data_IF_239679874061
#
_entry.id   IF_239679874061
#
_cell.length_a   1.000
_cell.length_b   1.000
_cell.length_c   1.000
_cell.angle_alpha   90.00
_cell.angle_beta   90.00
_cell.angle_gamma   90.00
#
_symmetry.space_group_name_H-M   'P 1'
#
loop_
_entity.id
_entity.type
_entity.pdbx_description
1 polymer ?
#
# COMPACT_ATOMS: atom_id res chain seq x y z
N UNK A 1 -18.57 2.02 -3.16
CA UNK A 1 -18.09 3.19 -3.30
C UNK A 1 -16.90 3.56 -3.31
N UNK A 2 -15.90 2.69 -3.15
CA UNK A 2 -14.62 2.75 -3.94
C UNK A 2 -14.58 2.79 -5.23
N UNK A 3 -14.80 2.76 -5.67
CA UNK A 3 -15.91 3.18 -7.36
C UNK A 3 -15.72 5.16 -7.61
N UNK A 4 -15.96 5.77 -6.69
CA UNK A 4 -16.39 7.24 -6.11
C UNK A 4 -15.42 7.60 -5.49
N UNK A 5 -14.30 7.13 -5.21
CA UNK A 5 -13.41 7.67 -4.30
C UNK A 5 -12.32 8.23 -5.26
N UNK A 6 -11.67 9.09 -4.77
CA UNK A 6 -10.78 10.39 -5.68
C UNK A 6 -9.32 9.12 -5.67
N UNK A 7 -8.41 8.24 -5.07
CA UNK A 7 -7.87 7.89 -5.08
C UNK A 7 -7.83 6.35 -4.30
N UNK A 8 -8.52 5.87 -4.66
CA UNK A 8 -8.54 4.44 -3.89
C UNK A 8 -7.33 3.45 -3.90
N UNK A 9 -7.14 2.77 -3.01
CA UNK A 9 -6.07 1.92 -3.20
C UNK A 9 -6.64 0.70 -3.43
N UNK A 10 -5.65 -0.23 -2.71
CA UNK A 10 -6.19 -2.06 -2.98
C UNK A 10 -6.24 -2.34 -1.65
N UNK A 11 -6.11 -1.39 -0.32
CA UNK A 11 -6.32 -1.10 0.85
C UNK A 11 -7.51 -1.10 1.76
N UNK A 12 -8.52 -0.35 0.62
CA UNK A 12 -9.71 0.64 0.82
C UNK A 12 -10.85 -0.83 0.41
N UNK A 13 -10.39 -2.28 -0.13
CA UNK A 13 -11.80 -2.87 -0.44
C UNK A 13 -11.84 -3.91 0.71
N UNK A 14 -13.21 -4.26 0.49
CA UNK A 14 -13.32 -4.74 1.92
C UNK A 14 -12.80 -5.80 2.02
N UNK A 15 -12.75 -7.04 1.34
CA UNK A 15 -11.83 -8.03 1.41
C UNK A 15 -10.72 -8.02 2.21
N UNK A 16 -9.90 -6.72 1.94
CA UNK A 16 -8.40 -6.24 2.79
C UNK A 16 -8.60 -6.37 4.44
N UNK A 17 -9.99 -5.10 4.19
CA UNK A 17 -10.21 -4.93 5.76
C UNK A 17 -10.73 -6.30 6.67
N UNK A 18 -11.76 -7.66 5.74
CA UNK A 18 -12.03 -8.35 6.60
C UNK A 18 -10.55 -9.86 7.05
N UNK A 19 -9.69 -9.67 5.80
CA UNK A 19 -8.71 -10.99 6.32
C UNK A 19 -7.78 -10.21 7.36
N UNK A 20 -7.62 -8.50 7.07
CA UNK A 20 -6.44 -8.31 8.11
C UNK A 20 -7.11 -8.51 9.62
N UNK A 21 -8.44 -7.86 9.90
CA UNK A 21 -9.49 -7.74 11.10
C UNK A 21 -9.32 -9.36 11.45
N UNK A 22 -9.75 -10.34 10.60
CA UNK A 22 -9.59 -11.69 10.96
C UNK A 22 -8.70 -12.63 11.74
N UNK A 23 -7.19 -11.58 11.38
CA UNK A 23 -5.94 -12.53 11.56
C UNK A 23 -5.52 -11.42 12.74
N UNK A 24 -5.89 -10.12 12.99
CA UNK A 24 -5.26 -9.36 13.50
C UNK A 24 -6.18 -9.03 15.02
N UNK A 25 -7.06 -8.40 14.09
CA UNK A 25 -8.22 -7.52 14.65
C UNK A 25 -8.82 -8.24 16.38
N UNK A 26 -8.01 -9.14 17.18
CA UNK A 26 -8.80 -9.68 18.33
C UNK A 26 -8.55 -8.83 19.57
N UNK A 27 -7.70 -7.93 19.24
CA UNK A 27 -6.97 -7.73 20.86
C UNK A 27 -7.80 -5.51 20.56
N UNK A 28 -8.25 -5.51 19.67
CA UNK A 28 -9.13 -4.26 18.88
C UNK A 28 -10.42 -4.05 18.99
N UNK A 29 -11.05 -3.33 19.47
CA UNK A 29 -12.71 -2.90 19.44
C UNK A 29 -12.90 -2.57 17.94
N UNK A 30 -13.78 -2.98 17.19
CA UNK A 30 -14.11 -2.66 15.28
C UNK A 30 -14.60 -1.44 15.95
N UNK A 31 -14.83 0.17 15.07
CA UNK A 31 -14.86 1.17 15.18
C UNK A 31 -15.28 1.22 13.62
N UNK A 32 -16.35 0.97 13.12
CA UNK A 32 -16.95 1.62 11.52
C UNK A 32 -17.95 2.73 11.84
N UNK A 33 -17.31 4.03 10.97
CA UNK A 33 -18.15 4.91 11.08
C UNK A 33 -18.73 4.94 9.82
N UNK A 34 -19.81 5.68 9.46
CA UNK A 34 -20.62 6.04 7.87
C UNK A 34 -21.12 6.98 8.17
N UNK A 35 -20.89 8.09 7.14
CA UNK A 35 -21.35 8.98 7.36
C UNK A 35 -22.35 9.29 6.05
N UNK A 36 -24.02 10.14 5.87
CA UNK A 36 -24.64 9.72 4.61
C UNK A 36 -25.52 11.61 5.01
N UNK A 37 -25.83 11.99 3.43
CA UNK A 37 -26.15 12.55 3.32
C UNK A 37 -28.03 12.44 3.43
N UNK A 38 -28.90 13.77 3.65
CA UNK A 38 -29.61 14.07 4.36
C UNK A 38 -31.25 13.19 2.87
N UNK A 39 -30.14 12.78 1.96
CA UNK A 39 -31.17 11.85 1.13
C UNK A 39 -30.85 10.43 1.60
N UNK A 40 -29.95 10.05 2.33
CA UNK A 40 -29.78 8.63 2.71
C UNK A 40 -28.10 7.90 2.23
N UNK A 41 -28.37 9.03 0.88
CA UNK A 41 -26.64 8.36 0.29
C UNK A 41 -25.34 8.30 1.45
N UNK A 42 -24.93 7.30 1.05
CA UNK A 42 -23.39 6.90 2.10
C UNK A 42 -22.79 8.28 1.23
N UNK A 43 -21.69 8.99 2.20
CA UNK A 43 -20.77 9.20 1.67
C UNK A 43 -18.92 9.25 2.39
N UNK A 44 -19.26 8.73 3.35
CA UNK A 44 -18.10 8.51 4.21
C UNK A 44 -17.69 7.08 5.00
N UNK A 45 -17.12 6.40 4.77
CA UNK A 45 -17.18 5.20 5.75
C UNK A 45 -15.29 5.87 6.47
N UNK A 46 -15.19 5.70 7.44
CA UNK A 46 -14.12 5.62 8.51
C UNK A 46 -13.66 4.20 8.88
N UNK A 47 -13.01 3.73 8.39
CA UNK A 47 -12.66 1.87 8.88
C UNK A 47 -11.48 2.32 9.78
N UNK A 48 -12.36 2.40 11.34
CA UNK A 48 -11.40 2.33 12.96
C UNK A 48 -11.36 1.37 13.41
N UNK A 49 -10.79 1.07 14.77
CA UNK A 49 -10.28 0.40 15.48
C UNK A 49 -10.32 1.16 16.97
N UNK A 50 -10.11 0.75 18.02
CA UNK A 50 -10.08 1.16 19.84
C UNK A 50 -9.27 0.25 20.28
N UNK A 51 -7.96 0.78 20.78
CA UNK A 51 -6.97 0.34 21.75
C UNK A 51 -6.62 0.68 22.94
N UNK A 52 -7.52 0.53 24.03
CA UNK A 52 -7.75 1.25 25.30
C UNK A 52 -8.56 2.51 25.16
N UNK A 53 -7.75 3.54 25.02
CA UNK A 53 -7.86 5.65 25.05
C UNK A 53 -7.44 5.86 23.51
N UNK A 54 -7.39 4.83 22.88
CA UNK A 54 -6.96 5.88 21.01
C UNK A 54 -7.59 5.06 20.38
N UNK A 55 -7.70 5.52 19.13
CA UNK A 55 -8.97 5.57 18.01
C UNK A 55 -7.80 5.30 17.07
N UNK A 56 -7.76 4.39 15.89
CA UNK A 56 -7.41 4.87 15.02
C UNK A 56 -7.74 3.93 13.86
N UNK A 57 -6.86 3.98 12.22
CA UNK A 57 -7.52 3.24 11.21
C UNK A 57 -7.61 1.55 11.33
N UNK A 58 -8.13 0.90 10.93
CA UNK A 58 -8.16 -0.74 10.66
C UNK A 58 -6.94 -0.51 9.79
N UNK A 59 -6.06 -1.75 10.33
CA UNK A 59 -4.79 -2.07 9.85
C UNK A 59 -3.78 -1.63 10.55
N UNK A 60 -2.62 -1.79 10.69
CA UNK A 60 -1.24 -1.77 11.24
C UNK A 60 -0.38 -1.21 10.19
N UNK A 61 0.32 0.10 10.51
CA UNK A 61 1.58 0.40 9.43
C UNK A 61 2.71 -0.62 9.45
N UNK A 62 2.82 -1.36 10.02
CA UNK A 62 3.74 -2.45 9.07
C UNK A 62 3.10 -3.38 8.34
N UNK A 63 1.72 -2.92 7.83
CA UNK A 63 1.09 -4.19 6.71
C UNK A 63 0.42 -3.09 5.63
N UNK A 64 0.11 -1.95 6.28
CA UNK A 64 -0.93 -1.13 5.45
C UNK A 64 0.15 0.40 4.93
N UNK A 65 0.36 0.77 3.76
CA UNK A 65 1.29 1.82 3.54
C UNK A 65 0.47 2.94 3.05
N UNK A 66 -1.14 3.11 3.18
CA UNK A 66 -1.67 3.57 2.59
C UNK A 66 -3.34 3.77 3.57
N UNK A 67 -3.13 4.68 4.49
CA UNK A 67 -5.00 4.97 5.22
C UNK A 67 -5.14 6.28 4.94
N UNK A 68 -6.75 6.06 4.51
CA UNK A 68 -7.58 7.03 4.43
C UNK A 68 -8.91 7.13 4.86
N UNK A 69 -9.90 7.85 5.17
CA UNK A 69 -11.79 7.82 5.09
C UNK A 69 -11.76 7.41 3.72
N UNK A 70 -12.98 6.56 3.47
CA UNK A 70 -13.10 6.40 2.10
C UNK A 70 -14.65 7.47 2.00
N UNK A 71 -13.58 8.21 1.21
CA UNK A 71 -14.59 9.76 0.96
C UNK A 71 -15.06 9.79 -0.98
N UNK A 72 -16.50 9.72 -0.81
CA UNK A 72 -17.33 9.75 -1.93
C UNK A 72 -16.93 11.15 -2.70
N UNK A 73 -16.66 11.31 -3.91
CA UNK A 73 -16.35 12.38 -4.42
C UNK A 73 -17.82 12.91 -5.07
N UNK A 74 -18.01 14.43 -5.25
CA UNK A 74 -17.42 15.39 -4.72
C UNK A 74 -17.49 15.67 -3.37
N UNK A 75 -16.19 15.45 -2.55
CA UNK A 75 -15.76 16.11 -1.52
C UNK A 75 -17.08 16.45 -0.64
N UNK A 76 -17.72 15.85 0.57
CA UNK A 76 -18.80 16.89 1.18
C UNK A 76 -18.01 16.95 2.58
N UNK A 77 -17.05 17.99 2.89
CA UNK A 77 -16.37 18.45 4.37
C UNK A 77 -17.13 18.84 5.27
N UNK A 78 -18.80 18.32 5.53
CA UNK A 78 -19.43 18.18 6.52
C UNK A 78 -19.28 16.63 6.92
N UNK A 79 -19.00 15.58 6.12
CA UNK A 79 -19.11 14.20 6.34
C UNK A 79 -17.42 14.35 7.53
N UNK A 80 -16.48 14.77 7.21
CA UNK A 80 -15.36 14.86 8.37
C UNK A 80 -15.81 15.64 9.43
N UNK A 81 -16.55 16.39 9.47
CA UNK A 81 -16.95 17.23 10.70
C UNK A 81 -17.52 16.24 11.33
N UNK A 82 -18.68 15.86 10.79
CA UNK A 82 -19.73 14.69 11.93
C UNK A 82 -18.90 13.91 12.35
N UNK A 83 -18.10 13.11 11.87
CA UNK A 83 -17.04 12.15 12.00
C UNK A 83 -16.46 12.69 13.16
N UNK A 84 -15.76 13.24 13.28
CA UNK A 84 -15.11 14.30 14.17
C UNK A 84 -16.02 14.55 15.50
N UNK A 85 -17.31 15.01 15.09
CA UNK A 85 -17.59 15.46 16.72
C UNK A 85 -18.27 14.06 17.53
N UNK A 86 -18.77 13.06 16.44
CA UNK A 86 -18.69 11.55 17.12
C UNK A 86 -17.93 11.19 18.21
N UNK A 87 -16.47 11.30 17.25
CA UNK A 87 -15.35 10.96 17.89
C UNK A 87 -15.06 11.45 19.15
N UNK A 88 -15.37 13.15 19.05
CA UNK A 88 -15.28 13.94 20.35
C UNK A 88 -16.18 13.48 21.19
N UNK A 89 -17.39 13.25 20.95
CA UNK A 89 -18.00 12.28 21.57
C UNK A 89 -17.66 11.09 22.56
N UNK A 90 -17.17 10.55 22.17
CA UNK A 90 -16.55 9.22 22.73
C UNK A 90 -15.38 9.47 23.78
N UNK A 91 -16.01 9.51 24.94
CA UNK A 91 -15.28 10.35 26.45
C UNK A 91 -14.15 9.78 26.79
N UNK A 92 -14.13 8.42 26.75
CA UNK A 92 -13.19 6.67 27.00
C UNK A 92 -11.68 7.91 25.68
N UNK A 93 -12.13 8.00 24.81
CA UNK A 93 -11.08 8.38 23.81
C UNK A 93 -10.42 9.13 24.06
N UNK A 94 -9.24 9.78 23.92
CA UNK A 94 -8.08 10.44 24.36
C UNK A 94 -6.74 10.82 23.41
N UNK A 95 -6.69 9.63 22.72
CA UNK A 95 -5.76 9.93 21.32
C UNK A 95 -6.25 9.53 20.30
N UNK A 96 -6.34 10.11 18.67
CA UNK A 96 -6.74 9.98 17.63
C UNK A 96 -5.34 9.94 17.06
N UNK A 97 -4.99 8.38 16.44
CA UNK A 97 -3.88 8.39 15.60
C UNK A 97 -4.23 8.21 13.86
N UNK A 98 -4.17 8.81 13.09
CA UNK A 98 -4.54 8.64 11.55
C UNK A 98 -3.20 8.47 11.42
N UNK A 99 -2.26 7.94 11.16
CA UNK A 99 -1.28 7.20 10.09
C UNK A 99 -0.92 6.92 8.33
N UNK A 100 -0.34 6.77 8.10
CA UNK A 100 0.19 6.54 6.63
C UNK A 100 -1.05 7.34 5.48
N UNK A 101 -1.52 8.61 5.82
CA UNK A 101 -2.36 9.55 5.10
C UNK A 101 -1.19 9.82 3.91
N UNK A 102 -1.56 9.72 2.75
CA UNK A 102 -1.37 10.59 1.45
C UNK A 102 -1.16 12.13 1.63
N UNK A 103 -0.05 12.53 1.30
CA UNK A 103 -0.12 14.69 1.83
C UNK A 103 -0.93 15.20 1.15
N UNK A 104 -1.79 14.66 0.10
CA UNK A 104 -3.36 15.36 -0.75
C UNK A 104 -4.34 14.72 0.12
N UNK A 105 -4.49 14.68 0.88
CA UNK A 105 -5.94 13.74 1.39
C UNK A 105 -5.95 14.80 2.04
N UNK A 106 -7.84 15.02 1.54
CA UNK A 106 -8.12 16.22 2.75
C UNK A 106 -8.56 15.66 3.70
N UNK A 107 -8.63 14.68 4.39
CA UNK A 107 -8.48 14.41 5.86
C UNK A 107 -7.58 14.72 6.20
N UNK A 108 -6.12 15.43 6.53
CA UNK A 108 -5.63 15.66 6.92
C UNK A 108 -5.82 17.11 7.43
N UNK A 109 -6.07 18.21 6.57
CA UNK A 109 -6.89 19.81 6.83
C UNK A 109 -7.76 19.49 7.25
N UNK A 110 -8.75 19.15 7.06
CA UNK A 110 -10.36 18.88 7.29
C UNK A 110 -10.29 18.84 8.75
N UNK A 111 -9.54 17.36 9.10
CA UNK A 111 -9.74 16.79 10.25
C UNK A 111 -9.36 17.77 11.57
N UNK A 112 -8.23 18.40 11.00
CA UNK A 112 -7.49 18.94 11.59
C UNK A 112 -8.42 20.61 12.17
N UNK A 113 -9.25 21.40 11.07
CA UNK A 113 -9.41 22.03 11.24
C UNK A 113 -10.39 21.59 12.42
N UNK A 114 -11.26 20.80 12.33
CA UNK A 114 -12.44 20.64 13.15
C UNK A 114 -12.08 20.24 14.12
N UNK A 115 -11.06 19.41 14.57
CA UNK A 115 -10.80 18.53 16.19
C UNK A 115 -9.81 20.02 16.78
N UNK A 116 -9.17 21.10 16.05
CA UNK A 116 -9.05 22.04 16.82
C UNK A 116 -10.08 22.53 17.49
N UNK A 117 -10.97 23.25 16.76
CA UNK A 117 -12.37 23.80 17.01
C UNK A 117 -12.96 23.18 18.16
N UNK A 118 -12.94 21.21 18.12
CA UNK A 118 -13.09 21.05 19.57
C UNK A 118 -12.42 20.45 20.65
N UNK A 119 -11.42 21.56 20.65
CA UNK A 119 -10.19 21.74 21.74
C UNK A 119 -9.05 20.60 21.48
N UNK A 120 -8.90 19.67 20.61
CA UNK A 120 -8.34 18.68 20.47
C UNK A 120 -6.81 19.94 20.30
N UNK A 121 -5.48 19.05 21.00
CA UNK A 121 -4.13 19.04 20.42
C UNK A 121 -3.68 18.28 19.41
N UNK A 122 -3.67 19.03 18.29
CA UNK A 122 -3.53 18.11 16.56
C UNK A 122 -2.29 18.56 16.22
N UNK A 123 -1.25 17.43 16.06
CA UNK A 123 0.05 17.48 15.44
C UNK A 123 -0.09 16.52 13.70
N UNK A 124 0.71 17.12 13.25
CA UNK A 124 0.78 16.73 11.66
C UNK A 124 2.14 16.57 11.18
N UNK A 125 2.79 15.18 11.33
CA UNK A 125 4.46 14.89 11.14
C UNK A 125 4.66 14.66 9.55
N UNK A 126 5.44 14.76 9.04
CA UNK A 126 5.45 13.64 7.91
C UNK A 126 6.15 12.42 8.17
N UNK A 127 5.63 11.61 7.75
CA UNK A 127 5.43 10.13 8.41
C UNK A 127 6.79 9.12 7.84
N UNK A 128 6.48 9.30 6.18
CA UNK A 128 7.70 8.64 5.27
C UNK A 128 6.78 9.04 4.31
N UNK A 129 7.81 8.45 2.94
CA UNK A 129 8.13 8.87 1.36
C UNK A 129 6.89 7.27 0.96
N UNK A 130 6.43 7.47 -0.21
CA UNK A 130 5.70 6.52 -1.15
C UNK A 130 6.39 6.92 -2.34
N UNK A 131 7.45 6.47 -2.96
CA UNK A 131 7.90 7.03 -4.18
C UNK A 131 7.04 6.19 -4.85
N UNK A 132 6.40 7.14 -6.15
CA UNK A 132 6.11 6.53 -7.68
C UNK A 132 6.33 6.67 -9.10
N UNK A 133 5.88 6.07 -9.97
CA UNK A 133 6.11 6.57 -11.12
C UNK A 133 4.65 6.66 -12.47
N UNK A 134 4.84 8.05 -13.07
CA UNK A 134 3.75 7.89 -13.73
C UNK A 134 4.25 7.52 -15.80
N UNK A 135 3.42 6.37 -15.22
CA UNK A 135 3.84 5.61 -16.73
C UNK A 135 3.66 6.04 -17.85
N UNK A 136 4.54 6.24 -19.07
CA UNK A 136 4.52 6.76 -20.15
C UNK A 136 3.57 5.42 -20.98
N UNK A 137 3.04 5.62 -22.12
CA UNK A 137 2.38 4.79 -23.09
C UNK A 137 3.50 3.76 -23.87
N UNK A 138 4.90 3.54 -23.79
CA UNK A 138 5.74 2.94 -24.28
C UNK A 138 6.76 2.46 -23.28
N UNK A 139 7.32 1.30 -23.47
CA UNK A 139 8.76 0.90 -22.44
C UNK A 139 9.56 1.79 -23.33
N UNK A 140 9.95 2.19 -24.37
CA UNK A 140 11.08 2.86 -25.21
C UNK A 140 10.95 4.61 -24.28
N UNK A 141 10.01 5.22 -24.33
CA UNK A 141 9.86 6.51 -23.28
C UNK A 141 9.76 6.35 -22.06
N UNK A 142 9.66 5.15 -21.44
CA UNK A 142 9.87 5.08 -20.24
C UNK A 142 11.23 5.01 -19.80
N UNK A 143 11.88 4.33 -20.90
CA UNK A 143 13.74 4.22 -20.46
C UNK A 143 14.34 5.03 -21.22
N UNK A 144 13.83 6.02 -21.77
CA UNK A 144 14.08 7.61 -22.12
C UNK A 144 13.77 8.49 -20.75
N UNK A 145 12.81 8.24 -19.83
CA UNK A 145 12.54 9.39 -19.04
C UNK A 145 13.60 9.06 -17.69
N UNK A 146 13.79 8.18 -17.91
CA UNK A 146 15.33 7.71 -16.79
C UNK A 146 16.21 8.46 -16.84
N UNK A 147 16.90 8.87 -15.81
CA UNK A 147 18.52 9.53 -15.49
C UNK A 147 19.29 8.68 -16.88
N UNK A 148 20.23 9.29 -17.20
CA UNK A 148 21.39 8.91 -18.38
C UNK A 148 22.07 7.94 -17.75
N UNK A 149 22.54 7.99 -16.64
CA UNK A 149 23.50 6.82 -15.76
C UNK A 149 22.16 5.21 -15.39
N UNK A 150 21.24 6.17 -15.28
CA UNK A 150 20.22 4.94 -14.41
C UNK A 150 19.90 4.33 -15.58
N UNK A 151 19.33 4.38 -16.72
CA UNK A 151 19.28 3.95 -18.13
C UNK A 151 19.89 3.44 -18.79
N UNK A 152 21.30 3.61 -18.85
CA UNK A 152 22.68 2.82 -19.22
C UNK A 152 23.04 1.66 -18.60
N UNK A 153 22.65 1.59 -16.96
CA UNK A 153 23.08 0.75 -15.68
C UNK A 153 21.18 -0.36 -15.96
N UNK A 154 20.23 -0.10 -16.42
CA UNK A 154 19.39 -0.67 -16.40
C UNK A 154 19.99 -1.74 -17.52
N UNK A 155 20.10 -0.88 -18.88
CA UNK A 155 20.16 -1.82 -19.89
C UNK A 155 21.32 -2.71 -19.37
N UNK A 156 22.46 -2.87 -19.19
CA UNK A 156 23.52 -3.57 -18.99
C UNK A 156 22.89 -4.92 -18.26
N UNK A 157 22.09 -4.18 -17.27
CA UNK A 157 21.75 -5.49 -16.32
C UNK A 157 21.20 -6.41 -16.84
N UNK A 158 19.90 -6.04 -17.59
CA UNK A 158 19.26 -6.46 -18.66
C UNK A 158 20.34 -7.28 -19.82
N UNK A 159 21.13 -7.13 -20.38
CA UNK A 159 22.15 -8.09 -21.31
C UNK A 159 22.96 -9.27 -20.89
N UNK A 160 23.04 -9.11 -19.17
CA UNK A 160 23.88 -9.64 -18.28
C UNK A 160 22.74 -10.79 -18.03
N UNK A 161 21.60 -10.36 -17.46
CA UNK A 161 20.31 -11.31 -17.26
C UNK A 161 20.32 -12.15 -18.41
N UNK A 162 20.22 -11.16 -19.58
CA UNK A 162 20.24 -12.16 -21.00
C UNK A 162 21.25 -13.30 -21.11
N UNK A 163 23.05 -13.09 -20.82
CA UNK A 163 23.82 -13.82 -21.12
C UNK A 163 23.89 -14.87 -20.06
N UNK A 164 23.21 -14.72 -18.80
CA UNK A 164 22.92 -15.98 -17.64
C UNK A 164 22.14 -17.11 -18.26
N UNK A 165 21.42 -16.88 -19.11
CA UNK A 165 20.82 -18.48 -19.58
C UNK A 165 19.11 -18.15 -20.31
N UNK A 166 18.43 -18.95 -20.17
CA UNK A 166 16.92 -18.68 -20.71
C UNK A 166 16.49 -17.96 -19.43
N UNK A 167 15.89 -16.74 -19.31
CA UNK A 167 15.03 -16.17 -18.66
C UNK A 167 13.60 -15.63 -18.80
N UNK A 168 12.87 -15.61 -18.28
CA UNK A 168 11.35 -15.37 -18.37
C UNK A 168 10.84 -14.37 -17.23
N UNK A 169 10.19 -13.84 -17.22
CA UNK A 169 9.14 -13.20 -16.16
C UNK A 169 7.66 -13.95 -16.42
N UNK A 170 7.22 -14.27 -15.28
CA UNK A 170 5.84 -15.41 -15.51
C UNK A 170 4.69 -14.46 -14.49
N UNK A 171 3.28 -13.92 -14.99
CA UNK A 171 3.14 -13.37 -14.17
C UNK A 171 1.84 -14.17 -13.76
N UNK A 172 1.28 -14.28 -12.56
CA UNK A 172 0.14 -15.09 -12.24
C UNK A 172 -0.73 -14.14 -11.52
N UNK A 173 -2.50 -14.51 -12.19
CA UNK A 173 -3.34 -13.46 -11.89
C UNK A 173 -4.81 -14.35 -11.31
N UNK A 174 -4.97 -15.23 -11.82
CA UNK A 174 -5.75 -16.59 -10.88
C UNK A 174 -5.17 -17.02 -9.81
N UNK A 175 -6.70 -17.10 -9.21
CA UNK A 175 -6.77 -17.43 -8.07
C UNK A 175 -6.12 -18.54 -7.32
N UNK A 176 -6.48 -19.82 -7.74
CA UNK A 176 -5.37 -20.92 -8.11
C UNK A 176 -4.05 -20.98 -8.29
N UNK A 177 -3.82 -20.21 -9.68
CA UNK A 177 -2.27 -20.14 -9.88
C UNK A 177 -1.42 -19.35 -8.28
N UNK A 178 -2.39 -18.44 -8.08
CA UNK A 178 -1.56 -17.89 -6.89
C UNK A 178 -1.46 -18.28 -5.77
N UNK A 179 -2.47 -19.31 -5.55
CA UNK A 179 -2.60 -19.97 -3.95
C UNK A 179 -1.71 -20.38 -4.19
N UNK A 180 -1.03 -22.13 -5.36
CA UNK A 180 0.05 -22.19 -5.92
C UNK A 180 1.28 -22.29 -5.27
N UNK A 181 1.54 -21.38 -5.63
CA UNK A 181 2.31 -20.05 -6.28
C UNK A 181 2.98 -19.58 -4.89
N UNK A 182 2.04 -19.18 -4.00
CA UNK A 182 2.29 -19.11 -2.55
C UNK A 182 3.57 -19.19 -1.68
N UNK A 183 3.97 -20.38 -1.53
CA UNK A 183 4.66 -20.91 -1.06
C UNK A 183 6.19 -20.83 -1.54
N UNK A 184 6.24 -20.45 -2.62
CA UNK A 184 7.45 -19.96 -2.92
C UNK A 184 7.82 -18.39 -3.22
N UNK A 185 6.95 -17.43 -3.50
CA UNK A 185 6.38 -16.39 -3.13
C UNK A 185 7.45 -16.01 -1.62
N UNK A 186 6.71 -16.51 -0.32
CA UNK A 186 7.31 -16.52 0.90
C UNK A 186 8.81 -17.31 1.14
N UNK A 187 8.76 -18.05 0.16
CA UNK A 187 10.55 -18.61 0.31
C UNK A 187 11.24 -17.81 0.27
N UNK A 188 11.09 -17.23 -1.58
CA UNK A 188 12.09 -15.79 -1.83
C UNK A 188 11.23 -14.98 -0.96
N UNK A 189 10.39 -14.08 -0.16
CA UNK A 189 10.67 -13.40 0.33
C UNK A 189 11.60 -13.70 1.84
N UNK A 190 11.50 -14.73 2.92
CA UNK A 190 12.43 -14.96 3.49
C UNK A 190 13.78 -14.81 2.75
N UNK A 191 14.70 -14.73 2.12
CA UNK A 191 15.90 -15.27 1.73
C UNK A 191 16.03 -14.04 1.34
N UNK A 192 15.86 -13.13 1.37
CA UNK A 192 16.17 -11.60 0.45
C UNK A 192 17.10 -10.78 1.33
N UNK A 193 16.74 -10.13 2.10
CA UNK A 193 17.14 -9.32 3.06
C UNK A 193 17.14 -9.41 4.50
N UNK A 194 18.05 -9.13 5.30
CA UNK A 194 18.35 -9.39 7.10
C UNK A 194 16.79 -9.17 7.18
N UNK A 195 16.45 -9.78 8.48
CA UNK A 195 14.96 -9.05 9.20
C UNK A 195 13.64 -9.94 8.48
N UNK A 196 13.38 -10.18 7.03
CA UNK A 196 12.19 -10.74 6.15
C UNK A 196 12.59 -11.95 6.55
N UNK A 197 12.75 -12.61 6.90
CA UNK A 197 12.38 -14.03 8.01
C UNK A 197 11.79 -13.21 9.49
N UNK A 198 12.34 -12.72 10.07
CA UNK A 198 11.45 -12.48 11.27
C UNK A 198 10.27 -11.46 10.90
N UNK A 199 9.91 -10.43 9.67
CA UNK A 199 9.23 -9.64 9.70
C UNK A 199 7.76 -11.34 9.20
N UNK A 200 8.04 -12.36 8.44
CA UNK A 200 7.17 -13.28 7.89
C UNK A 200 6.70 -14.48 8.84
N UNK A 201 6.00 -13.89 9.43
CA UNK A 201 5.74 -14.80 10.83
C UNK A 201 4.70 -15.76 10.35
N UNK A 202 4.13 -16.81 11.71
CA UNK A 202 3.00 -17.14 10.45
C UNK A 202 1.72 -17.32 10.85
N UNK A 203 1.06 -16.00 11.50
CA UNK A 203 -0.04 -15.35 11.42
C UNK A 203 0.10 -14.64 10.22
N UNK A 204 1.54 -13.60 9.67
CA UNK A 204 1.59 -12.82 8.28
C UNK A 204 1.45 -13.92 7.49
N UNK A 205 2.19 -15.07 7.34
CA UNK A 205 1.75 -15.95 6.24
C UNK A 205 0.72 -16.31 5.48
N UNK A 206 -0.13 -16.52 6.60
CA UNK A 206 -1.66 -16.71 6.65
C UNK A 206 -2.49 -15.42 5.66
N UNK A 207 -1.96 -14.42 6.50
CA UNK A 207 -2.61 -13.24 6.25
C UNK A 207 -2.57 -13.09 4.61
N UNK A 208 -0.96 -13.06 4.24
CA UNK A 208 -0.15 -12.64 2.73
C UNK A 208 -1.23 -14.13 1.85
N UNK A 209 -1.44 -15.03 1.98
CA UNK A 209 -1.99 -16.10 1.14
C UNK A 209 -3.11 -15.78 1.17
N UNK A 210 -3.59 -15.53 2.65
CA UNK A 210 -5.21 -15.68 2.21
C UNK A 210 -5.81 -14.25 1.40
N UNK A 211 -5.15 -12.70 1.66
CA UNK A 211 -5.36 -11.42 1.02
C UNK A 211 -5.03 -11.25 -0.35
N UNK A 212 -3.66 -12.20 -0.99
CA UNK A 212 -3.18 -12.29 -2.66
C UNK A 212 -4.53 -13.19 -2.89
N UNK A 213 -5.03 -14.41 -2.33
CA UNK A 213 -5.86 -15.25 -3.19
C UNK A 213 -7.39 -14.80 -3.26
N UNK A 214 -7.68 -13.64 -1.82
CA UNK A 214 -8.97 -12.75 -2.21
C UNK A 214 -8.92 -12.07 -3.12
N UNK A 215 -7.80 -11.28 -3.24
CA UNK A 215 -7.83 -10.07 -4.25
C UNK A 215 -7.90 -10.44 -5.67
N UNK A 216 -7.10 -12.09 -5.63
CA UNK A 216 -6.94 -12.19 -6.77
C UNK A 216 -8.30 -12.94 -7.44
N UNK A 217 -9.72 -13.14 -6.93
CA UNK A 217 -11.09 -13.29 -7.45
C UNK A 217 -11.81 -11.85 -7.67
N UNK A 218 -11.21 -10.76 -6.82
CA UNK A 218 -11.15 -9.07 -8.18
C UNK A 218 -10.85 -8.73 -8.58
N UNK A 219 -9.53 -9.52 -9.50
CA UNK A 219 -8.77 -9.46 -10.48
C UNK A 219 -7.76 -8.17 -10.36
N UNK A 220 -7.42 -8.29 -8.82
CA UNK A 220 -6.68 -7.07 -8.24
C UNK A 220 -5.05 -7.68 -8.04
N UNK A 221 -5.20 -8.91 -7.74
CA UNK A 221 -3.77 -9.34 -7.73
C UNK A 221 -2.51 -9.49 -9.24
N UNK A 222 -1.45 -9.54 -8.76
CA UNK A 222 -0.58 -10.29 -9.48
C UNK A 222 0.51 -10.17 -9.25
N UNK A 223 1.06 -11.68 -9.21
CA UNK A 223 2.08 -12.24 -8.20
C UNK A 223 3.18 -12.68 -9.46
N UNK A 224 4.25 -12.00 -9.69
CA UNK A 224 5.29 -12.37 -10.47
C UNK A 224 6.83 -12.81 -10.42
N UNK A 225 7.15 -14.40 -11.35
CA UNK A 225 7.98 -14.69 -11.07
C UNK A 225 9.06 -14.44 -11.68
N UNK A 226 10.47 -14.09 -11.59
CA UNK A 226 11.94 -13.96 -12.32
C UNK A 226 11.98 -15.15 -12.19
N UNK A 227 12.11 -16.44 -13.52
CA UNK A 227 13.06 -17.43 -13.54
C UNK A 227 14.20 -17.20 -14.47
N UNK A 228 15.23 -18.16 -14.27
CA UNK A 228 16.59 -18.65 -14.77
C UNK A 228 16.67 -19.64 -15.02
N UNK A 229 16.65 -20.79 -15.60
CA UNK A 229 16.92 -21.66 -16.23
C UNK A 229 15.57 -22.43 -15.62
N UNK A 230 14.66 -22.00 -15.31
CA UNK A 230 13.34 -22.68 -15.16
C UNK A 230 13.46 -22.50 -13.50
N UNK A 231 14.49 -21.96 -12.85
CA UNK A 231 14.21 -21.72 -11.27
C UNK A 231 13.90 -20.42 -11.28
N UNK A 232 12.70 -20.19 -10.31
CA UNK A 232 12.40 -18.94 -10.03
C UNK A 232 13.41 -18.20 -8.40
N UNK A 233 13.91 -17.20 -9.24
CA UNK A 233 15.16 -16.40 -8.35
C UNK A 233 14.41 -14.92 -7.93
N UNK A 234 13.59 -14.77 -8.19
CA UNK A 234 12.57 -13.82 -7.55
C UNK A 234 11.31 -13.18 -7.96
N UNK A 235 10.62 -12.74 -6.68
CA UNK A 235 8.55 -12.75 -6.98
C UNK A 235 8.85 -11.26 -6.30
N UNK A 236 7.58 -10.89 -6.92
CA UNK A 236 6.74 -9.33 -6.93
C UNK A 236 5.22 -9.40 -6.29
N UNK A 237 4.98 -9.45 -5.16
CA UNK A 237 3.58 -9.51 -5.14
C UNK A 237 2.68 -8.41 -5.21
N UNK A 238 2.23 -7.68 -6.64
CA UNK A 238 1.59 -6.40 -6.58
C UNK A 238 0.16 -6.52 -6.17
N UNK A 239 -0.66 -5.51 -6.22
CA UNK A 239 -2.23 -5.59 -6.41
C UNK A 239 -2.22 -4.03 -7.58
N UNK A 240 -3.39 -4.58 -8.37
CA UNK A 240 -3.87 -3.44 -9.26
C UNK A 240 -4.94 -2.52 -8.76
N UNK A 241 -5.09 -1.43 -8.25
CA UNK A 241 -6.45 -0.60 -8.26
C UNK A 241 -6.54 0.82 -9.50
N UNK A 242 -7.53 0.88 -10.14
CA UNK A 242 -7.98 1.90 -10.77
C UNK A 242 -6.82 2.42 -11.39
N UNK A 243 -5.54 1.16 -12.54
CA UNK A 243 -4.72 1.66 -13.12
C UNK A 243 -3.60 2.03 -12.32
N UNK A 244 -3.34 1.60 -11.54
CA UNK A 244 -1.85 1.87 -10.27
C UNK A 244 -1.77 0.63 -9.97
N UNK A 245 -0.43 -0.05 -10.26
CA UNK A 245 0.31 -1.01 -9.84
C UNK A 245 0.86 -0.65 -8.89
N UNK A 246 0.47 -1.43 -7.10
CA UNK A 246 0.71 -1.52 -6.21
C UNK A 246 2.26 -2.01 -5.83
N UNK A 247 3.45 -2.25 -5.96
CA UNK A 247 4.51 -3.29 -5.50
C UNK A 247 4.64 -3.36 -4.08
N UNK A 248 3.45 -3.94 -3.42
CA UNK A 248 3.47 -4.95 -2.47
C UNK A 248 4.63 -5.20 -1.27
N UNK A 249 5.06 -5.78 -2.08
CA UNK A 249 5.79 -6.93 -1.66
C UNK A 249 7.03 -7.54 -2.19
N UNK A 250 7.86 -7.59 -2.14
CA UNK A 250 8.74 -8.62 -2.98
C UNK A 250 10.08 -9.62 -2.88
N UNK A 251 10.62 -9.92 -3.08
CA UNK A 251 11.71 -11.33 -2.35
C UNK A 251 12.59 -11.81 -3.51
N UNK A 252 13.83 -12.30 -2.89
CA UNK A 252 14.85 -13.06 -4.28
C UNK A 252 15.84 -13.87 -3.62
N UNK A 253 16.52 -14.62 -4.46
CA UNK A 253 17.15 -15.79 -4.10
C UNK A 253 18.66 -14.49 -3.97
N UNK A 254 19.35 -14.43 -2.79
CA UNK A 254 20.58 -13.83 -2.58
C UNK A 254 21.81 -14.42 -3.58
N UNK A 255 21.30 -15.58 -4.26
CA UNK A 255 22.73 -16.19 -4.91
C UNK A 255 22.86 -15.76 -6.07
N UNK A 256 21.62 -14.90 -6.80
CA UNK A 256 21.63 -14.46 -7.89
C UNK A 256 21.65 -13.08 -7.82
N UNK A 257 22.31 -12.81 -6.76
CA UNK A 257 22.36 -11.18 -6.37
C UNK A 257 23.22 -10.38 -7.26
N UNK A 258 24.01 -10.91 -8.11
CA UNK A 258 25.20 -11.07 -9.20
C UNK A 258 24.91 -10.42 -10.20
N UNK A 259 23.10 -11.29 -10.49
CA UNK A 259 22.09 -10.82 -11.80
C UNK A 259 21.28 -9.68 -11.37
N UNK A 260 21.41 -9.01 -10.54
CA UNK A 260 20.38 -7.87 -10.28
C UNK A 260 19.12 -8.49 -10.38
N UNK A 261 18.47 -9.48 -9.65
CA UNK A 261 17.41 -10.59 -9.82
C UNK A 261 16.54 -9.55 -9.67
N UNK A 262 15.87 -9.44 -8.44
CA UNK A 262 15.29 -8.66 -7.55
C UNK A 262 14.77 -7.03 -8.76
N UNK A 263 15.57 -6.25 -8.79
CA UNK A 263 15.88 -5.26 -9.50
C UNK A 263 15.40 -5.26 -10.83
N UNK A 264 15.58 -6.72 -11.64
CA UNK A 264 15.45 -6.53 -12.65
C UNK A 264 13.64 -7.14 -13.41
N UNK A 265 12.90 -7.99 -11.99
CA UNK A 265 12.23 -8.31 -11.57
C UNK A 265 11.03 -7.44 -11.64
N UNK A 266 11.54 -6.15 -10.73
CA UNK A 266 10.46 -4.75 -10.65
C UNK A 266 10.28 -4.61 -11.92
N UNK A 267 11.39 -3.72 -12.70
CA UNK A 267 11.64 -3.34 -13.89
C UNK A 267 10.71 -4.41 -15.14
N UNK A 268 10.28 -4.82 -15.27
CA UNK A 268 9.58 -6.14 -15.67
C UNK A 268 8.69 -6.19 -15.70
N UNK A 269 8.00 -5.45 -13.85
CA UNK A 269 6.69 -5.31 -13.66
C UNK A 269 6.48 -4.27 -14.15
N UNK A 270 7.15 -3.26 -14.08
CA UNK A 270 6.71 -1.71 -14.94
C UNK A 270 6.45 -1.66 -16.08
N UNK A 271 7.55 -2.49 -17.08
CA UNK A 271 7.31 -2.96 -18.57
C UNK A 271 6.03 -3.84 -18.79
N UNK A 272 5.24 -4.51 -18.06
CA UNK A 272 3.77 -5.46 -18.21
C UNK A 272 2.75 -4.38 -17.48
N UNK A 273 3.04 -3.46 -16.83
CA UNK A 273 2.10 -2.30 -16.50
C UNK A 273 2.03 -1.52 -17.45
N UNK A 274 3.19 -0.96 -18.28
CA UNK A 274 2.72 -0.04 -19.39
C UNK A 274 2.13 -0.63 -20.41
N UNK A 275 2.62 -1.79 -20.75
CA UNK A 275 1.85 -2.99 -21.70
C UNK A 275 0.17 -3.13 -21.38
N UNK A 276 -0.29 -3.38 -19.95
CA UNK A 276 -1.35 -3.55 -19.88
C UNK A 276 -2.34 -1.99 -20.10
N UNK A 277 -1.92 -0.68 -20.36
CA UNK A 277 -2.51 0.34 -19.98
C UNK A 277 -2.37 0.91 -18.57
N UNK A 278 -1.49 0.73 -17.49
CA UNK A 278 -1.51 1.29 -16.41
C UNK A 278 -1.51 2.80 -16.36
N UNK A 279 -1.79 3.81 -15.65
CA UNK A 279 -1.22 4.73 -15.80
C UNK A 279 0.03 4.81 -14.49
N UNK A 280 -0.14 4.59 -13.43
CA UNK A 280 1.24 4.98 -12.76
C UNK A 280 1.87 3.42 -12.07
N UNK A 281 2.76 3.24 -11.47
CA UNK A 281 3.35 2.27 -10.88
C UNK A 281 3.72 2.65 -9.41
N UNK A 282 3.59 2.02 -8.40
CA UNK A 282 3.64 2.92 -7.03
C UNK A 282 4.83 1.32 -6.37
N UNK A 283 5.83 2.49 -5.92
CA UNK A 283 6.78 1.46 -4.81
C UNK A 283 6.44 1.29 -3.83
N UNK A 284 5.07 1.82 -3.35
CA UNK A 284 4.63 1.78 -1.77
C UNK A 284 5.69 2.59 -1.37
N UNK A 285 5.46 2.55 0.37
CA UNK A 285 6.08 3.05 1.43
C UNK A 285 7.99 2.67 1.06
N UNK A 286 8.63 3.96 1.85
CA UNK A 286 10.00 3.86 1.92
C UNK A 286 10.60 4.32 0.62
N UNK A 287 12.05 4.56 1.13
CA UNK A 287 13.13 5.64 0.22
C UNK A 287 14.28 4.40 -0.14
N UNK A 288 14.27 3.22 -0.76
CA UNK A 288 15.00 2.30 -1.10
C UNK A 288 15.48 2.72 -2.67
N UNK A 289 17.04 3.12 -2.86
CA UNK A 289 17.77 3.55 -3.50
C UNK A 289 17.09 3.32 -5.33
N UNK A 290 16.73 1.71 -4.71
CA UNK A 290 16.62 1.22 -6.14
C UNK A 290 15.07 1.65 -7.03
N UNK A 291 14.44 2.18 -5.75
CA UNK A 291 12.86 3.00 -6.63
C UNK A 291 13.48 4.15 -7.16
N UNK A 292 14.17 5.00 -7.07
CA UNK A 292 14.58 6.01 -7.47
C UNK A 292 15.79 6.13 -8.74
N UNK A 293 16.24 4.67 -8.57
CA UNK A 293 16.77 4.28 -9.86
C UNK A 293 15.96 3.82 -11.17
N UNK A 294 14.74 3.65 -10.83
CA UNK A 294 13.83 3.16 -11.14
C UNK A 294 12.77 4.07 -12.22
N UNK A 295 13.11 5.60 -11.58
CA UNK A 295 12.56 6.37 -11.72
C UNK A 295 11.32 7.18 -10.95
N UNK A 296 11.25 6.31 -9.80
CA UNK A 296 10.52 7.12 -8.57
C UNK A 296 10.20 8.35 -7.88
N UNK A 297 9.33 9.28 -7.97
CA UNK A 297 9.32 10.47 -7.54
C UNK A 297 8.64 10.38 -6.20
N UNK A 298 9.21 11.02 -5.09
CA UNK A 298 8.77 10.73 -3.59
C UNK A 298 7.03 11.20 -3.76
N UNK A 299 6.13 10.73 -3.08
CA UNK A 299 5.15 11.39 -2.10
C UNK A 299 4.76 11.09 -0.80
N UNK A 300 4.72 12.32 -0.30
CA UNK A 300 4.96 12.28 1.29
C UNK A 300 3.64 11.11 2.00
N UNK A 301 4.16 10.69 2.73
CA UNK A 301 3.04 10.29 3.65
C UNK A 301 3.07 10.62 5.00
N UNK A 302 1.79 11.46 5.73
CA UNK A 302 1.74 12.10 7.02
C UNK A 302 0.93 11.12 7.76
N UNK A 303 1.13 11.67 8.91
CA UNK A 303 0.70 11.17 10.43
C UNK A 303 0.22 12.23 11.29
N UNK A 304 -1.53 12.20 11.46
CA UNK A 304 -2.05 13.35 12.25
C UNK A 304 -2.53 12.46 13.42
N UNK A 305 -1.98 12.98 14.50
CA UNK A 305 -2.71 12.99 16.25
C UNK A 305 -2.92 13.60 16.74
N UNK A 306 -3.77 13.42 17.12
CA UNK A 306 -5.01 14.13 17.84
C UNK A 306 -4.67 14.08 19.54
N UNK A 307 -4.37 14.93 20.69
CA UNK A 307 -4.18 14.49 21.91
C UNK A 307 -5.48 15.21 22.25
N UNK A 308 -6.71 14.66 23.21
CA UNK A 308 -7.66 15.59 24.42
C UNK A 308 -6.79 16.54 25.19
N UNK A 309 -7.33 17.60 24.93
CA UNK A 309 -6.45 18.44 25.84
C UNK A 309 -7.59 18.23 27.65
N UNK A 310 -6.69 17.89 28.29
CA UNK A 310 -7.23 17.75 30.26
C UNK A 310 -7.71 19.25 30.33
N UNK A 311 -8.94 19.50 30.64
CA UNK A 311 -9.64 20.38 31.15
C UNK A 311 -8.45 20.72 32.19
N UNK A 312 -7.67 22.13 32.37
CA UNK A 312 -6.58 22.45 33.45
C UNK A 312 -7.51 22.67 34.53
N UNK A 313 -8.20 22.18 35.50
CA UNK A 313 -8.91 22.36 36.96
C UNK A 313 -8.35 24.00 36.82
N UNK A 314 -9.46 24.99 36.66
CA UNK A 314 -9.25 26.36 37.22
C UNK A 314 -10.12 26.57 38.42
#
# INVERSE_FOLDING_TARGET
MIQNCLEPTFFDHLVWHKTWWSEFGNDFELKLLAAYSESGNMKLIAPLMVDGDEISFIGSTDLVDYHDFLIKEPLDVACIQSLTQVIHGMKDINKICLESLPERSPTIIQFRSYAEQLGWKVEIAQEDVAPRIELPSTWDDYMTSLRKKDRHELRRKFRRLEEAGHTVQVELTSPVDVENAMADFIRLHRMSTVGKEQFMTRQRERFFRNVSVELAKEGLTRLCFLEVNNERVAASLSFVCKGVRYLYNSGYNPTHSNLSVGLLNHALAIKSSIESGHSVFDFMRGNEAYKYHLGGIDRQICAVTALRQSDSMN
#
